data_IF_343357986443
#
_entry.id   IF_343357986443
#
_cell.length_a   1.000
_cell.length_b   1.000
_cell.length_c   1.000
_cell.angle_alpha   90.00
_cell.angle_beta   90.00
_cell.angle_gamma   90.00
#
_symmetry.space_group_name_H-M   'P 1'
#
loop_
_entity.id
_entity.type
_entity.pdbx_description
1 polymer ?
#
# COMPACT_ATOMS: atom_id res chain seq x y z
N UNK A 1 -4.97 1.89 -59.75
CA UNK A 1 -5.43 2.25 -58.38
C UNK A 1 -5.79 1.10 -57.32
N UNK A 2 -6.15 -0.29 -58.13
CA UNK A 2 -6.08 -1.43 -57.24
C UNK A 2 -4.59 -1.59 -56.70
N UNK A 3 -3.48 -2.03 -57.23
CA UNK A 3 -2.72 -2.12 -56.57
C UNK A 3 -1.89 -0.87 -55.50
N UNK A 4 -1.57 -0.16 -55.31
CA UNK A 4 -1.46 0.60 -54.72
C UNK A 4 -2.04 0.81 -53.11
N UNK A 5 -3.58 0.73 -53.58
CA UNK A 5 -4.13 0.60 -52.39
C UNK A 5 -4.07 -0.66 -51.70
N UNK A 6 -3.46 -1.52 -52.29
CA UNK A 6 -3.65 -3.33 -52.08
C UNK A 6 -2.00 -2.87 -51.05
N UNK A 7 -1.27 -2.20 -51.66
CA UNK A 7 0.12 -2.17 -51.55
C UNK A 7 0.10 -1.22 -50.17
N UNK A 8 -0.95 -0.31 -49.77
CA UNK A 8 -1.06 0.57 -48.54
C UNK A 8 -1.78 -0.22 -47.25
N UNK A 9 -2.48 -1.01 -48.04
CA UNK A 9 -3.32 -2.07 -46.72
C UNK A 9 -2.49 -3.07 -46.23
N UNK A 10 -1.69 -3.22 -47.00
CA UNK A 10 -0.26 -4.53 -46.66
C UNK A 10 0.64 -3.64 -45.73
N UNK A 11 1.17 -2.67 -46.12
CA UNK A 11 2.00 -1.78 -45.54
C UNK A 11 0.85 -1.24 -43.87
N UNK A 12 -0.18 -1.13 -43.80
CA UNK A 12 -0.80 -0.40 -42.68
C UNK A 12 -1.59 -1.78 -41.84
N UNK A 13 -1.22 -2.61 -42.19
CA UNK A 13 -1.44 -4.56 -41.65
C UNK A 13 0.36 -4.59 -40.99
N UNK A 14 0.73 -4.17 -41.43
CA UNK A 14 2.44 -4.56 -41.20
C UNK A 14 2.97 -4.00 -39.84
N UNK A 15 2.69 -2.56 -40.15
CA UNK A 15 2.83 -1.50 -38.99
C UNK A 15 2.02 -1.80 -37.81
N UNK A 16 0.35 -2.27 -37.90
CA UNK A 16 -0.59 -2.63 -36.95
C UNK A 16 0.28 -3.78 -36.31
N UNK A 17 0.74 -4.92 -36.99
CA UNK A 17 1.48 -5.76 -36.30
C UNK A 17 2.37 -6.01 -35.18
N UNK A 18 3.06 -4.90 -36.04
CA UNK A 18 4.79 -4.38 -35.54
C UNK A 18 3.89 -3.71 -34.34
N UNK A 19 2.75 -2.58 -33.86
CA UNK A 19 2.35 -2.27 -32.82
C UNK A 19 2.12 -2.99 -31.93
N UNK A 20 1.25 -3.55 -32.11
CA UNK A 20 0.77 -4.91 -31.27
C UNK A 20 1.38 -6.00 -30.37
N UNK A 21 2.37 -6.38 -31.30
CA UNK A 21 4.01 -6.77 -30.94
C UNK A 21 4.26 -6.07 -29.77
N UNK A 22 4.57 -4.80 -30.15
CA UNK A 22 5.43 -3.74 -28.84
C UNK A 22 4.29 -3.34 -27.66
N UNK A 23 3.02 -3.85 -27.97
CA UNK A 23 2.60 -3.39 -27.16
C UNK A 23 2.29 -4.98 -25.53
N UNK A 24 2.29 -5.99 -26.59
CA UNK A 24 2.70 -7.35 -26.05
C UNK A 24 3.88 -7.69 -25.19
N UNK A 25 5.12 -7.18 -25.62
CA UNK A 25 6.19 -6.68 -25.42
C UNK A 25 6.16 -6.15 -24.09
N UNK A 26 5.61 -4.52 -24.02
CA UNK A 26 5.18 -3.95 -23.09
C UNK A 26 4.77 -4.35 -22.14
N UNK A 27 3.70 -5.45 -22.43
CA UNK A 27 2.65 -5.90 -21.20
C UNK A 27 3.40 -6.98 -20.49
N UNK A 28 4.37 -8.21 -20.83
CA UNK A 28 5.08 -8.94 -20.51
C UNK A 28 6.52 -8.01 -19.74
N UNK A 29 6.83 -6.85 -19.72
CA UNK A 29 7.51 -6.07 -19.35
C UNK A 29 6.63 -5.46 -17.96
N UNK A 30 5.58 -5.63 -17.86
CA UNK A 30 5.19 -5.41 -16.19
C UNK A 30 5.39 -5.57 -15.12
N UNK A 31 4.83 -5.21 -14.29
CA UNK A 31 5.23 -5.69 -12.58
C UNK A 31 3.60 -5.33 -12.70
N UNK A 32 2.82 -6.92 -11.90
CA UNK A 32 1.56 -6.69 -11.70
C UNK A 32 1.30 -7.64 -9.92
N UNK A 33 0.94 -6.55 -9.13
CA UNK A 33 0.66 -6.90 -7.64
C UNK A 33 -0.85 -7.07 -7.79
N UNK A 34 -0.69 -8.66 -7.31
CA UNK A 34 -2.44 -9.11 -7.50
C UNK A 34 -3.00 -9.08 -5.99
N UNK A 35 -4.33 -8.36 -5.50
CA UNK A 35 -4.30 -8.36 -4.18
C UNK A 35 -5.75 -8.63 -4.12
N UNK A 36 -6.28 -9.03 -2.97
CA UNK A 36 -8.18 -8.83 -2.80
C UNK A 36 -8.55 -7.95 -2.24
N UNK A 37 -9.57 -8.19 -1.89
CA UNK A 37 -10.46 -7.03 -1.26
C UNK A 37 -10.67 -7.78 0.10
N UNK A 38 -10.62 -8.36 0.23
CA UNK A 38 -11.55 -9.20 1.21
C UNK A 38 -10.26 -10.70 1.82
N UNK A 39 -9.99 -10.31 3.36
CA UNK A 39 -9.16 -11.12 4.55
C UNK A 39 -10.00 -12.48 4.35
N UNK A 40 -11.37 -12.73 4.21
CA UNK A 40 -12.29 -13.57 4.81
C UNK A 40 -12.72 -15.06 4.07
N UNK A 41 -11.67 -14.81 2.54
CA UNK A 41 -12.41 -15.84 1.49
C UNK A 41 -11.38 -17.04 1.62
N UNK A 42 -11.74 -18.44 2.24
CA UNK A 42 -11.38 -19.50 2.67
C UNK A 42 -10.30 -19.99 1.34
N UNK A 43 -10.68 -20.60 0.61
CA UNK A 43 -9.38 -20.44 -0.69
C UNK A 43 -8.64 -19.62 -0.67
N UNK A 44 -8.37 -18.46 -0.61
CA UNK A 44 -7.06 -17.86 -1.14
C UNK A 44 -6.43 -18.19 0.93
N UNK A 45 -6.70 -18.62 1.34
CA UNK A 45 -5.93 -19.08 2.30
C UNK A 45 -5.31 -20.46 2.39
N UNK A 46 -6.30 -21.14 1.55
CA UNK A 46 -5.42 -22.83 1.23
C UNK A 46 -4.64 -22.47 -0.14
N UNK A 47 -4.71 -21.70 -0.83
CA UNK A 47 -3.66 -21.34 -2.03
C UNK A 47 -2.57 -20.37 -1.74
N UNK A 48 -2.70 -19.67 -1.21
CA UNK A 48 -1.92 -18.48 -0.79
C UNK A 48 -1.34 -18.38 0.03
N UNK A 49 -1.72 -18.99 1.23
CA UNK A 49 -1.12 -18.43 2.26
C UNK A 49 -0.64 -20.53 3.09
N UNK A 50 -0.48 -21.14 2.50
CA UNK A 50 0.18 -22.20 2.18
C UNK A 50 -0.76 -23.59 3.36
N UNK A 51 -1.87 -23.43 2.89
CA UNK A 51 -3.03 -24.43 3.82
C UNK A 51 -3.16 -23.32 5.12
N UNK A 52 -3.53 -22.54 5.04
CA UNK A 52 -3.83 -21.31 6.75
C UNK A 52 -2.63 -21.68 7.40
N UNK A 53 -1.36 -21.85 6.90
CA UNK A 53 -0.14 -21.75 8.13
C UNK A 53 0.62 -20.21 7.91
N UNK A 54 0.30 -19.79 6.79
CA UNK A 54 0.85 -18.57 6.14
C UNK A 54 0.24 -17.17 7.01
N UNK A 55 0.23 -16.32 6.67
CA UNK A 55 -0.04 -14.85 6.81
C UNK A 55 -0.89 -13.96 5.62
N UNK A 56 -1.71 -13.21 6.42
CA UNK A 56 -2.29 -12.03 5.16
C UNK A 56 -1.62 -10.85 5.68
N UNK A 57 -1.45 -10.10 4.76
CA UNK A 57 -0.77 -8.65 4.81
C UNK A 57 -2.31 -7.49 4.39
N UNK A 58 -2.83 -6.54 5.29
CA UNK A 58 -3.75 -5.70 4.96
C UNK A 58 -2.93 -4.30 4.83
N UNK A 59 -3.23 -3.56 3.39
CA UNK A 59 -2.80 -2.45 2.99
C UNK A 59 -3.86 -1.52 3.23
N UNK A 60 -3.14 -0.26 3.74
CA UNK A 60 -3.95 0.80 3.34
C UNK A 60 -3.45 1.50 1.75
N UNK A 61 -4.59 1.03 1.19
CA UNK A 61 -4.68 1.43 -0.48
C UNK A 61 -3.86 3.32 -0.73
N UNK A 62 -4.62 4.21 -0.08
CA UNK A 62 -4.11 5.08 -0.23
C UNK A 62 -2.78 5.77 0.26
N UNK A 63 -2.49 5.08 1.08
CA UNK A 63 -0.96 4.59 1.54
C UNK A 63 0.45 4.01 0.79
N UNK A 64 -0.26 2.82 0.13
CA UNK A 64 0.45 2.30 -0.57
C UNK A 64 0.70 2.66 -1.82
N UNK A 65 -0.34 3.65 -2.70
CA UNK A 65 -0.34 4.16 -3.90
C UNK A 65 0.10 5.27 -3.92
N UNK A 66 -0.32 6.31 -2.62
CA UNK A 66 -0.31 8.04 -2.64
C UNK A 66 1.38 8.54 -3.18
N UNK A 67 2.57 7.80 -2.91
CA UNK A 67 3.30 8.61 -3.20
C UNK A 67 4.15 8.20 -4.20
N UNK A 68 3.09 7.52 -5.47
CA UNK A 68 3.96 6.91 -6.78
C UNK A 68 2.46 6.71 -7.52
N UNK A 69 1.33 8.00 -7.38
CA UNK A 69 0.40 7.70 -8.18
C UNK A 69 0.49 7.69 -9.48
N UNK A 70 1.33 8.36 -10.08
CA UNK A 70 1.89 8.28 -11.28
C UNK A 70 2.62 7.60 -12.02
N UNK A 71 2.92 6.76 -11.01
CA UNK A 71 4.03 5.36 -11.80
C UNK A 71 3.24 4.11 -11.10
N UNK A 72 1.80 4.08 -10.98
CA UNK A 72 0.78 3.05 -10.75
C UNK A 72 -0.41 3.36 -11.69
N UNK A 73 -0.90 2.10 -12.63
CA UNK A 73 -2.29 2.25 -12.69
C UNK A 73 -2.65 0.95 -11.77
N UNK A 74 -3.94 1.02 -11.48
CA UNK A 74 -4.76 0.16 -10.49
C UNK A 74 -6.29 0.18 -10.86
N UNK A 75 -6.91 -1.24 -11.25
CA UNK A 75 -8.38 -1.37 -11.01
C UNK A 75 -8.69 -2.53 -10.83
N UNK A 76 -10.23 -3.26 -10.21
CA UNK A 76 -11.03 -4.23 -10.07
C UNK A 76 -10.62 -4.95 -11.33
N UNK A 77 -10.55 -6.33 -10.95
CA UNK A 77 -10.50 -7.51 -12.21
C UNK A 77 -11.48 -7.70 -12.91
N UNK A 78 -12.13 -7.47 -13.83
CA UNK A 78 -13.02 -8.04 -14.77
C UNK A 78 -13.29 -9.34 -14.60
N UNK A 79 -14.51 -10.05 -14.54
CA UNK A 79 -15.10 -10.90 -14.56
C UNK A 79 -15.78 -11.60 -16.01
N UNK A 80 -15.28 -12.55 -16.78
CA UNK A 80 -16.54 -12.69 -17.72
C UNK A 80 -15.80 -14.51 -18.22
N UNK A 81 -16.58 -15.38 -18.86
CA UNK A 81 -16.93 -16.52 -18.99
C UNK A 81 -16.19 -16.51 -20.84
N UNK A 82 -15.89 -15.37 -21.71
CA UNK A 82 -15.58 -15.51 -22.93
C UNK A 82 -14.48 -14.35 -22.28
N UNK A 83 -12.56 -14.59 -23.07
CA UNK A 83 -12.29 -13.73 -23.08
C UNK A 83 -12.24 -12.52 -23.81
N UNK A 84 -11.60 -11.24 -23.18
CA UNK A 84 -12.00 -10.00 -23.64
C UNK A 84 -11.67 -9.81 -25.12
N UNK A 85 -12.56 -9.53 -25.94
CA UNK A 85 -12.33 -8.99 -27.24
C UNK A 85 -11.51 -7.72 -27.16
N UNK A 86 -10.36 -7.33 -27.47
CA UNK A 86 -9.40 -6.36 -28.35
C UNK A 86 -9.73 -5.38 -29.53
N UNK A 87 -10.39 -4.42 -29.37
CA UNK A 87 -10.47 -3.93 -31.04
C UNK A 87 -9.54 -2.48 -31.10
N UNK A 88 -9.99 -1.72 -32.36
CA UNK A 88 -8.92 -0.79 -32.05
C UNK A 88 -9.41 0.44 -31.96
N UNK A 89 -10.46 0.07 -31.46
CA UNK A 89 -11.47 1.29 -30.33
C UNK A 89 -10.58 1.48 -28.80
N UNK A 90 -10.15 0.31 -28.35
CA UNK A 90 -8.90 -0.12 -26.89
C UNK A 90 -8.35 0.66 -27.08
N UNK A 91 -7.52 0.79 -28.41
CA UNK A 91 -5.94 1.35 -27.78
C UNK A 91 -6.16 3.37 -27.83
N UNK A 92 -7.40 4.01 -28.48
CA UNK A 92 -7.39 5.07 -27.51
C UNK A 92 -8.08 5.22 -25.81
N UNK A 93 -8.67 4.52 -25.50
CA UNK A 93 -9.18 4.32 -23.93
C UNK A 93 -8.22 3.63 -22.97
N UNK A 94 -8.50 4.51 -21.94
CA UNK A 94 -7.56 3.95 -21.04
C UNK A 94 -7.91 2.18 -20.17
N UNK A 95 -8.57 1.59 -21.57
CA UNK A 95 -8.77 0.17 -20.88
C UNK A 95 -8.31 -0.68 -21.80
N UNK A 96 -7.10 -0.35 -22.67
CA UNK A 96 -6.46 -1.85 -23.14
C UNK A 96 -5.81 -2.33 -21.95
N UNK A 97 -5.56 -1.85 -21.27
CA UNK A 97 -4.45 -2.49 -20.54
C UNK A 97 -5.14 -3.26 -19.32
N UNK A 98 -6.20 -2.99 -19.13
CA UNK A 98 -7.56 -3.69 -18.15
C UNK A 98 -8.46 -4.64 -18.94
N UNK A 99 -8.07 -4.47 -20.06
CA UNK A 99 -8.54 -5.81 -20.81
C UNK A 99 -7.58 -7.36 -20.99
N UNK A 100 -6.34 -6.02 -21.33
CA UNK A 100 -5.12 -7.09 -21.36
C UNK A 100 -4.31 -7.99 -20.31
N UNK A 101 -4.85 -7.37 -19.10
CA UNK A 101 -4.06 -7.68 -17.95
C UNK A 101 -5.00 -7.93 -16.62
N UNK A 102 -6.28 -7.44 -16.65
CA UNK A 102 -7.12 -7.18 -16.03
C UNK A 102 -8.66 -7.75 -15.68
N UNK A 103 -8.49 -8.93 -16.70
CA UNK A 103 -9.56 -10.21 -16.98
C UNK A 103 -9.13 -11.56 -16.12
N UNK A 104 -10.41 -12.40 -15.92
CA UNK A 104 -10.10 -13.34 -15.03
C UNK A 104 -11.41 -13.95 -15.90
N UNK A 105 -11.99 -15.39 -15.59
CA UNK A 105 -12.67 -16.44 -15.15
C UNK A 105 -13.79 -16.17 -14.35
N UNK A 106 -14.98 -16.42 -14.37
CA UNK A 106 -15.88 -16.11 -13.59
C UNK A 106 -15.56 -16.55 -12.32
N UNK A 107 -15.05 -17.99 -12.28
CA UNK A 107 -14.95 -19.01 -11.36
C UNK A 107 -13.70 -18.43 -10.34
N UNK A 108 -13.46 -17.64 -10.68
CA UNK A 108 -12.42 -16.45 -10.04
C UNK A 108 -12.91 -15.41 -9.34
N UNK A 109 -14.17 -15.21 -9.52
CA UNK A 109 -14.41 -14.00 -9.24
C UNK A 109 -14.73 -13.46 -7.66
N UNK A 110 -14.72 -15.04 -7.24
CA UNK A 110 -14.82 -15.08 -5.63
C UNK A 110 -13.23 -14.48 -4.85
N UNK A 111 -12.16 -14.46 -5.18
CA UNK A 111 -10.89 -13.88 -5.34
C UNK A 111 -11.07 -12.39 -4.54
N UNK A 112 -12.05 -11.83 -5.39
CA UNK A 112 -12.16 -10.06 -5.53
C UNK A 112 -11.26 -9.35 -5.86
N UNK A 113 -10.43 -9.73 -6.98
CA UNK A 113 -8.73 -9.63 -7.10
C UNK A 113 -9.05 -7.85 -7.90
N UNK A 114 -8.09 -7.04 -6.69
CA UNK A 114 -7.56 -5.91 -7.27
C UNK A 114 -6.14 -5.79 -7.72
N UNK A 115 -6.19 -5.28 -8.89
CA UNK A 115 -4.34 -5.48 -8.88
C UNK A 115 -4.18 -4.14 -9.31
N UNK A 116 -2.58 -3.60 -9.02
CA UNK A 116 -1.64 -2.73 -9.04
C UNK A 116 -0.72 -3.10 -10.58
N UNK A 117 -0.52 -2.12 -11.27
CA UNK A 117 0.34 -2.17 -12.38
C UNK A 117 1.30 -1.16 -12.27
N UNK A 118 2.65 -1.97 -12.43
CA UNK A 118 3.68 -0.69 -12.49
C UNK A 118 4.71 -0.71 -13.96
N UNK A 119 5.64 -0.61 -13.73
CA UNK A 119 6.80 -0.49 -15.70
C UNK A 119 7.91 -1.68 -14.70
N UNK A 120 7.53 -1.57 -13.59
CA UNK A 120 9.05 -2.31 -13.22
C UNK A 120 8.66 -3.88 -12.61
N UNK A 121 9.41 -4.77 -12.97
CA UNK A 121 8.87 -6.02 -12.76
C UNK A 121 9.77 -6.26 -10.87
N UNK A 122 9.43 -7.54 -10.58
CA UNK A 122 9.94 -7.68 -9.41
C UNK A 122 9.93 -6.71 -8.00
N UNK A 123 10.96 -6.60 -7.19
CA UNK A 123 10.70 -5.80 -6.02
C UNK A 123 10.55 -4.68 -6.14
N UNK A 124 9.52 -3.89 -5.34
CA UNK A 124 8.83 -2.36 -5.16
C UNK A 124 9.07 -2.11 -4.36
N UNK A 125 9.83 -0.69 -3.75
CA UNK A 125 9.75 0.12 -3.19
C UNK A 125 8.01 0.18 -2.69
N UNK A 126 7.42 -0.02 -1.40
CA UNK A 126 6.13 0.70 -0.76
C UNK A 126 6.34 1.43 0.58
N UNK A 127 5.35 2.11 1.05
CA UNK A 127 6.04 2.82 2.41
C UNK A 127 5.54 1.70 3.44
N UNK A 128 6.64 1.73 4.69
CA UNK A 128 6.38 1.32 5.69
C UNK A 128 4.47 1.07 6.46
N UNK A 129 4.06 2.40 6.43
CA UNK A 129 2.79 2.38 6.74
C UNK A 129 1.92 2.28 6.01
N UNK A 130 1.54 1.69 4.88
CA UNK A 130 0.91 1.37 4.02
C UNK A 130 0.59 0.18 4.68
N UNK A 131 1.25 -0.76 5.02
CA UNK A 131 0.73 -1.91 5.98
C UNK A 131 -0.08 -1.60 7.60
N UNK A 132 -1.10 -2.06 7.18
CA UNK A 132 -2.09 -1.69 8.65
C UNK A 132 -2.16 -2.70 9.78
N UNK A 133 -2.19 -4.00 8.92
CA UNK A 133 -2.62 -5.10 9.99
C UNK A 133 -1.88 -6.55 9.01
N UNK A 134 -1.08 -7.48 10.36
CA UNK A 134 -0.81 -8.58 9.66
C UNK A 134 -1.68 -9.54 10.05
N UNK A 135 -2.37 -10.49 9.61
CA UNK A 135 -3.48 -11.62 9.84
C UNK A 135 -2.88 -13.03 9.70
N UNK A 136 -2.46 -13.63 10.65
CA UNK A 136 -1.67 -14.69 10.82
C UNK A 136 -3.34 -16.09 10.61
N UNK A 137 -2.43 -17.32 9.91
CA UNK A 137 -3.98 -17.59 9.38
C UNK A 137 -4.02 -18.82 10.40
N UNK A 138 -5.09 -19.38 10.38
CA UNK A 138 -5.46 -20.67 11.36
C UNK A 138 -4.75 -21.79 11.94
N UNK A 139 -3.74 -21.80 11.18
CA UNK A 139 -2.70 -22.85 11.33
C UNK A 139 -1.43 -22.37 11.83
N UNK A 140 -1.54 -21.10 11.83
CA UNK A 140 0.17 -19.85 11.81
C UNK A 140 0.79 -20.97 12.99
N UNK A 141 2.11 -21.32 13.01
CA UNK A 141 2.65 -21.72 14.62
C UNK A 141 3.04 -20.45 15.44
N UNK A 142 3.04 -20.85 16.68
CA UNK A 142 3.55 -19.59 17.95
C UNK A 142 4.72 -18.95 17.51
N UNK A 143 5.58 -20.21 17.08
CA UNK A 143 7.43 -19.66 16.41
C UNK A 143 7.12 -18.03 15.48
N UNK A 144 7.21 -18.91 14.42
CA UNK A 144 6.88 -17.98 13.61
C UNK A 144 5.97 -16.88 13.42
N UNK A 145 5.17 -16.43 14.42
CA UNK A 145 3.78 -15.41 14.51
C UNK A 145 5.01 -14.53 16.22
N UNK A 146 5.96 -15.06 16.56
CA UNK A 146 6.49 -14.33 17.73
C UNK A 146 8.06 -13.54 16.57
N UNK A 147 8.20 -14.51 15.93
CA UNK A 147 9.23 -13.94 14.93
C UNK A 147 9.28 -12.81 14.52
N UNK A 148 8.12 -12.77 13.66
CA UNK A 148 7.54 -11.39 12.70
C UNK A 148 6.72 -10.52 13.55
N UNK A 149 6.28 -11.23 14.43
CA UNK A 149 5.80 -9.86 15.82
C UNK A 149 7.35 -8.74 16.55
N UNK A 150 8.45 -9.50 16.20
CA UNK A 150 9.40 -8.86 16.87
C UNK A 150 10.01 -8.56 15.53
N UNK A 151 10.55 -8.72 14.55
CA UNK A 151 10.58 -8.36 13.58
C UNK A 151 9.98 -6.79 13.34
N UNK A 152 8.66 -7.18 13.40
CA UNK A 152 7.91 -5.59 13.21
C UNK A 152 7.50 -5.19 14.33
N UNK A 153 8.24 -5.28 15.02
CA UNK A 153 8.08 -4.36 16.59
C UNK A 153 8.29 -3.02 16.48
N UNK A 154 7.35 -2.05 17.60
CA UNK A 154 7.56 -0.50 17.47
C UNK A 154 6.97 0.03 15.98
N UNK A 155 6.21 -0.58 15.13
CA UNK A 155 5.59 -0.62 14.27
C UNK A 155 4.24 -0.06 14.24
N UNK A 156 3.44 1.07 13.40
CA UNK A 156 1.84 1.18 13.97
C UNK A 156 1.12 0.30 13.24
N UNK A 157 1.61 -1.42 13.12
CA UNK A 157 1.30 -2.36 12.46
C UNK A 157 0.30 -3.48 13.84
N UNK A 158 -1.16 -3.67 13.43
CA UNK A 158 -2.16 -4.42 14.08
C UNK A 158 -1.41 -5.70 13.94
N UNK A 159 -1.58 -6.89 14.68
CA UNK A 159 -1.87 -7.95 14.28
C UNK A 159 -2.99 -8.58 14.97
N UNK A 160 -2.99 -9.64 14.09
CA UNK A 160 -4.40 -10.34 14.29
C UNK A 160 -4.43 -11.92 14.01
N UNK A 161 -5.13 -12.78 14.07
CA UNK A 161 -5.56 -14.24 14.29
C UNK A 161 -6.73 -14.14 13.73
N UNK A 162 -6.48 -15.26 12.57
CA UNK A 162 -7.68 -15.88 12.00
C UNK A 162 -8.40 -17.22 12.98
N UNK A 163 -9.65 -16.60 12.93
CA UNK A 163 -10.21 -18.25 14.14
C UNK A 163 -11.55 -18.30 13.59
N UNK A 164 -12.24 -19.45 13.33
CA UNK A 164 -13.50 -19.91 12.88
C UNK A 164 -13.80 -20.12 14.31
N UNK A 165 -15.35 -19.59 14.22
CA UNK A 165 -15.97 -19.48 16.00
C UNK A 165 -16.85 -21.38 15.97
N UNK A 166 -16.89 -22.39 14.98
CA UNK A 166 -16.84 -23.76 14.99
C UNK A 166 -18.55 -23.75 14.41
N UNK A 167 -19.53 -22.58 14.54
CA UNK A 167 -20.92 -22.65 13.82
C UNK A 167 -21.12 -22.26 12.71
N UNK A 168 -20.05 -21.37 12.22
CA UNK A 168 -19.80 -21.49 10.32
C UNK A 168 -18.82 -21.69 9.75
N UNK A 169 -18.85 -22.01 8.43
CA UNK A 169 -17.44 -21.86 7.31
C UNK A 169 -17.09 -20.22 7.48
N UNK A 170 -17.82 -19.39 7.84
CA UNK A 170 -17.16 -18.06 8.24
C UNK A 170 -15.88 -17.66 8.62
N UNK A 171 -14.47 -17.08 8.32
CA UNK A 171 -13.26 -16.50 9.02
C UNK A 171 -13.35 -15.30 9.45
N UNK A 172 -12.67 -15.18 11.01
CA UNK A 172 -13.13 -13.75 11.52
C UNK A 172 -11.80 -13.67 12.24
N UNK A 173 -11.37 -12.14 12.32
CA UNK A 173 -9.63 -11.90 12.93
C UNK A 173 -10.37 -11.66 14.19
N UNK A 174 -9.29 -11.97 15.48
CA UNK A 174 -9.29 -11.50 16.72
C UNK A 174 -8.13 -10.59 16.73
N UNK A 175 -7.76 -9.55 17.49
CA UNK A 175 -6.89 -8.47 17.80
C UNK A 175 -5.83 -9.53 18.68
N UNK A 176 -4.66 -9.40 18.62
CA UNK A 176 -3.16 -10.13 18.96
C UNK A 176 -2.37 -8.58 19.20
N UNK A 177 -1.95 -8.68 21.05
CA UNK A 177 -0.99 -7.82 21.22
C UNK A 177 0.59 -8.43 21.38
N UNK A 178 1.30 -7.83 20.28
CA UNK A 178 2.71 -7.45 20.15
C UNK A 178 3.47 -7.41 21.67
N UNK A 179 3.62 -8.84 21.93
CA UNK A 179 4.35 -8.82 23.51
C UNK A 179 5.97 -7.77 23.61
N UNK A 180 6.42 -7.82 22.00
CA UNK A 180 7.92 -7.31 21.74
C UNK A 180 7.87 -5.60 21.13
N UNK A 181 6.53 -5.23 21.39
CA UNK A 181 6.36 -3.84 21.38
C UNK A 181 6.41 -2.84 22.81
N UNK A 182 7.72 -2.16 22.46
CA UNK A 182 8.51 -1.19 23.42
C UNK A 182 7.32 -0.09 23.90
N UNK A 183 5.79 -0.87 24.91
CA UNK A 183 5.24 0.14 25.31
C UNK A 183 5.47 1.82 25.65
N UNK A 184 5.29 2.63 24.30
CA UNK A 184 5.86 3.72 24.35
C UNK A 184 6.81 4.09 25.56
N UNK A 185 8.45 4.20 25.30
CA UNK A 185 8.58 4.98 26.53
C UNK A 185 9.00 6.26 26.12
N UNK A 186 8.01 6.65 26.02
CA UNK A 186 7.85 8.69 25.80
C UNK A 186 7.36 8.86 27.06
N UNK A 187 7.79 9.13 27.63
CA UNK A 187 7.05 9.54 29.26
C UNK A 187 6.56 11.13 28.65
N UNK A 188 5.39 11.39 28.68
CA UNK A 188 4.70 12.55 28.52
C UNK A 188 4.80 14.12 29.08
N UNK A 189 6.40 13.65 29.50
CA UNK A 189 6.68 15.16 30.35
C UNK A 189 7.66 15.81 30.23
N UNK A 190 8.76 15.51 29.18
CA UNK A 190 9.87 15.79 28.73
C UNK A 190 10.42 15.88 27.73
N UNK A 191 10.95 17.64 27.47
CA UNK A 191 11.52 17.56 26.28
C UNK A 191 12.51 16.82 26.17
N UNK A 192 12.82 15.99 25.31
CA UNK A 192 14.09 14.99 25.11
C UNK A 192 14.81 16.19 24.60
N UNK A 193 16.10 15.99 24.63
CA UNK A 193 17.20 16.62 23.78
C UNK A 193 17.57 15.81 22.62
N UNK A 194 16.85 16.37 21.81
CA UNK A 194 16.82 16.56 20.18
C UNK A 194 18.24 17.26 19.81
N UNK A 195 19.31 16.64 19.37
CA UNK A 195 20.42 17.09 18.73
C UNK A 195 19.72 17.40 17.04
N UNK A 196 19.70 17.52 16.80
CA UNK A 196 19.04 18.19 15.37
C UNK A 196 17.93 18.54 14.84
N UNK A 197 16.80 18.45 16.14
CA UNK A 197 15.20 18.51 14.90
C UNK A 197 14.65 18.92 16.76
N UNK A 198 14.31 20.62 16.22
CA UNK A 198 13.28 21.18 17.38
C UNK A 198 12.55 22.09 16.44
N UNK A 199 11.16 21.86 16.78
CA UNK A 199 9.90 22.35 15.91
C UNK A 199 10.44 23.90 16.28
N UNK A 200 10.46 24.66 15.48
CA UNK A 200 9.95 26.00 15.28
C UNK A 200 8.95 26.72 15.92
N UNK A 201 9.12 27.10 17.35
CA UNK A 201 7.33 27.22 18.12
C UNK A 201 7.25 28.51 17.71
N UNK A 202 8.32 29.57 17.22
CA UNK A 202 8.23 31.28 16.65
C UNK A 202 7.27 31.19 15.95
N UNK A 203 7.22 30.52 14.64
CA UNK A 203 6.10 30.36 13.59
C UNK A 203 4.94 29.44 13.48
N UNK A 204 4.77 29.24 15.02
CA UNK A 204 3.73 28.56 15.39
C UNK A 204 2.66 29.17 15.47
N UNK A 205 1.59 29.46 15.01
CA UNK A 205 0.39 30.16 14.81
C UNK A 205 0.08 30.07 16.25
N UNK A 206 -1.04 30.66 17.41
CA UNK A 206 -0.91 30.90 18.72
C UNK A 206 -2.24 30.15 19.18
N UNK A 207 -3.41 30.04 18.21
CA UNK A 207 -4.11 28.78 18.42
C UNK A 207 -3.49 27.29 18.54
N UNK A 208 -2.28 26.79 17.98
CA UNK A 208 -2.08 25.54 18.03
C UNK A 208 -0.71 25.56 19.08
N UNK A 209 -0.68 26.34 20.37
CA UNK A 209 0.29 26.42 21.17
C UNK A 209 0.45 25.70 21.79
N UNK A 210 -1.02 25.02 21.90
CA UNK A 210 -1.33 24.34 23.43
C UNK A 210 -0.62 22.66 22.93
N UNK A 211 -0.81 22.61 21.37
CA UNK A 211 -0.01 21.22 20.89
C UNK A 211 1.05 20.95 20.26
N UNK A 212 2.34 21.89 20.49
CA UNK A 212 3.78 21.76 20.73
C UNK A 212 4.02 20.82 21.42
N UNK A 213 3.44 20.16 22.41
CA UNK A 213 4.37 19.12 22.77
C UNK A 213 3.81 17.76 22.45
N UNK A 214 3.05 17.71 20.64
CA UNK A 214 3.27 16.96 19.72
C UNK A 214 3.62 16.68 18.82
N UNK A 215 4.28 17.83 18.72
CA UNK A 215 5.46 18.29 17.60
C UNK A 215 6.58 17.48 17.74
N UNK A 216 7.28 17.46 18.89
CA UNK A 216 7.93 16.79 19.88
C UNK A 216 7.43 15.53 19.60
N UNK A 217 6.79 14.78 19.92
CA UNK A 217 6.47 13.85 20.11
C UNK A 217 6.17 12.89 18.77
N UNK A 218 5.87 13.76 17.30
CA UNK A 218 6.02 13.27 15.94
C UNK A 218 7.08 12.95 15.82
N UNK A 219 8.09 14.10 16.16
CA UNK A 219 9.27 14.42 16.00
C UNK A 219 10.31 12.92 16.43
N UNK A 220 9.87 12.42 17.87
CA UNK A 220 10.26 11.04 18.42
C UNK A 220 10.08 9.65 17.58
N UNK A 221 9.00 9.77 17.08
CA UNK A 221 8.37 8.83 16.17
C UNK A 221 8.58 8.82 14.85
N UNK A 222 9.40 9.53 14.17
CA UNK A 222 10.03 9.71 12.99
C UNK A 222 11.70 9.74 13.42
N UNK A 223 12.56 9.84 14.35
CA UNK A 223 13.43 9.49 14.75
C UNK A 223 13.82 7.89 15.18
N UNK A 224 12.52 7.14 15.32
CA UNK A 224 12.76 5.69 15.91
C UNK A 224 12.02 5.04 14.02
N UNK A 225 11.58 6.00 13.39
CA UNK A 225 11.52 4.91 11.66
C UNK A 225 12.38 4.67 11.17
N UNK A 226 12.40 3.18 11.28
CA UNK A 226 13.40 2.71 10.13
C UNK A 226 13.69 3.36 9.04
N UNK A 227 12.69 3.31 8.17
CA UNK A 227 12.58 4.32 7.11
C UNK A 227 13.29 6.23 6.84
N UNK A 228 13.39 6.64 7.92
CA UNK A 228 13.60 7.93 8.25
C UNK A 228 14.87 8.08 8.05
N UNK A 229 15.06 8.54 6.86
CA UNK A 229 16.81 9.28 7.07
C UNK A 229 16.73 10.30 7.58
N UNK A 230 16.21 11.58 7.39
CA UNK A 230 16.43 12.94 8.28
C UNK A 230 15.11 13.72 8.05
N UNK A 231 14.54 14.45 8.94
CA UNK A 231 13.63 14.90 9.24
C UNK A 231 13.52 16.58 8.82
N UNK A 232 13.39 17.45 7.63
CA UNK A 232 13.80 18.48 7.20
C UNK A 232 12.93 19.29 7.38
N UNK A 233 11.01 19.16 7.67
CA UNK A 233 10.44 20.55 7.95
C UNK A 233 9.25 19.59 8.51
N UNK A 234 8.74 20.36 9.47
CA UNK A 234 7.04 19.46 10.74
C UNK A 234 6.26 20.85 10.90
N UNK A 235 4.73 20.87 10.92
CA UNK A 235 3.89 21.71 10.87
C UNK A 235 2.59 20.94 11.24
N UNK A 236 1.92 21.94 11.31
CA UNK A 236 0.60 21.83 10.87
C UNK A 236 -0.20 21.94 10.35
N UNK A 237 -0.84 20.77 9.82
CA UNK A 237 -1.42 20.76 8.22
C UNK A 237 -2.50 21.76 7.87
N UNK A 238 -2.64 22.37 6.58
CA UNK A 238 -3.61 23.28 5.86
C UNK A 238 -4.72 22.77 6.60
N UNK A 239 -5.09 21.90 6.37
CA UNK A 239 -6.12 21.21 7.11
C UNK A 239 -7.04 20.87 8.33
N UNK A 240 -5.55 21.07 8.89
CA UNK A 240 -5.99 20.79 10.62
C UNK A 240 -6.99 21.91 11.20
N UNK A 241 -7.70 21.51 12.27
CA UNK A 241 -8.16 22.06 12.95
C UNK A 241 -8.07 22.26 14.58
N UNK A 242 -8.62 23.14 15.41
CA UNK A 242 -8.38 23.17 17.05
C UNK A 242 -8.80 21.79 17.15
N UNK A 243 -9.96 21.44 16.67
CA UNK A 243 -10.95 20.33 17.10
C UNK A 243 -10.26 18.97 16.58
N UNK A 244 -9.41 19.19 15.50
CA UNK A 244 -8.81 17.51 15.18
C UNK A 244 -7.84 18.22 14.04
N UNK A 245 -6.63 18.28 15.07
CA UNK A 245 -5.00 18.53 14.95
C UNK A 245 -4.34 17.65 13.81
N UNK A 246 -3.95 18.09 13.29
CA UNK A 246 -3.29 16.94 12.13
C UNK A 246 -1.54 17.51 11.98
N UNK A 247 -0.46 17.13 12.32
CA UNK A 247 0.80 17.35 12.56
C UNK A 247 0.96 16.86 11.09
N UNK A 248 2.08 17.43 10.32
CA UNK A 248 2.46 16.66 8.88
C UNK A 248 3.90 16.52 9.40
N UNK A 249 4.46 16.06 8.57
CA UNK A 249 6.14 16.31 8.80
C UNK A 249 6.77 15.64 7.68
N UNK A 250 7.90 16.38 7.08
CA UNK A 250 8.76 16.35 5.14
C UNK A 250 9.61 15.53 6.01
N UNK A 251 9.98 14.58 5.76
CA UNK A 251 11.37 14.01 5.70
C UNK A 251 12.06 12.68 4.44
N UNK A 252 13.04 12.54 5.01
CA UNK A 252 14.18 11.89 3.59
C UNK A 252 13.69 10.08 3.73
N UNK A 253 12.94 9.65 2.88
CA UNK A 253 12.93 8.65 3.23
C UNK A 253 13.72 7.16 2.62
N UNK A 254 14.32 6.46 3.07
CA UNK A 254 14.94 5.14 2.87
C UNK A 254 14.48 4.03 1.97
N UNK A 255 14.93 3.98 0.54
CA UNK A 255 14.68 3.07 -0.51
C UNK A 255 13.62 3.90 -1.59
N UNK A 256 12.82 4.95 -1.35
CA UNK A 256 12.03 5.63 -2.20
C UNK A 256 12.72 5.76 -2.88
N UNK A 257 11.87 5.91 -5.06
CA UNK A 257 12.05 6.74 -5.61
C UNK A 257 12.43 7.77 -5.51
N UNK A 258 11.31 8.60 -5.22
CA UNK A 258 10.95 9.57 -4.97
C UNK A 258 11.43 10.25 -3.25
N UNK A 259 12.85 10.54 -3.08
CA UNK A 259 13.24 10.20 -1.44
C UNK A 259 12.71 11.23 -0.73
N UNK A 260 11.95 12.11 -0.92
CA UNK A 260 11.05 13.54 -0.37
C UNK A 260 9.41 12.66 0.31
N UNK A 261 9.04 12.51 1.29
CA UNK A 261 8.00 12.27 1.68
C UNK A 261 7.10 13.16 2.41
N UNK A 262 5.46 13.02 2.79
CA UNK A 262 5.05 12.99 3.96
C UNK A 262 4.55 12.46 4.95
N UNK A 263 4.64 12.64 6.06
CA UNK A 263 3.56 11.19 7.36
C UNK A 263 2.91 12.53 7.84
N UNK A 264 1.35 12.14 8.09
CA UNK A 264 0.60 13.09 9.09
C UNK A 264 0.19 11.82 10.32
N UNK A 265 0.41 12.62 11.44
CA UNK A 265 -0.12 12.33 12.66
C UNK A 265 -1.43 13.23 13.03
N UNK A 266 -2.73 12.60 13.06
CA UNK A 266 -3.62 12.88 14.12
C UNK A 266 -3.30 12.96 15.05
N UNK A 267 -3.41 14.07 16.23
CA UNK A 267 -3.31 13.92 17.54
C UNK A 267 -4.32 13.63 18.39
N UNK A 268 -5.41 12.76 17.90
CA UNK A 268 -6.44 12.28 18.82
C UNK A 268 -5.86 10.33 18.70
N UNK A 269 -5.08 10.20 17.61
CA UNK A 269 -4.44 8.88 17.37
C UNK A 269 -3.27 8.78 18.00
N UNK A 270 -1.92 9.69 18.39
CA UNK A 270 -1.42 9.70 19.15
C UNK A 270 -1.35 9.56 20.48
N UNK A 271 -1.66 8.50 21.43
CA UNK A 271 -1.93 7.52 22.18
C UNK A 271 -1.35 8.62 23.44
N UNK A 272 -2.25 9.10 24.69
CA UNK A 272 -1.57 9.87 25.80
C UNK A 272 -0.92 8.72 26.38
#
# INVERSE_FOLDING_TARGET
>A
MAFTALLNINESRSALNKSFFNVQEMVKGLGIFSLSKSYNISSLWASYAKDHTGICIEYNLEDLIGKNNDLYQYFDVMYSDTPPDIGVEDINNDTLLQKMIGTKHFDWDKEQEFRMVCHNQGKNYHRSDAIRSIIFGLKTLGESKNELMKLLCNRDIKFKQLVNDGKSYGLHTQDIINPFDEKSKINNSEKTDFENLVPDEAYIKDEYKLFIPYLYKAAALMESDPNCIEVFNMDFSETSTIKDPIIYINFKEKGSIYPFSQKMFRIKEMSL
#
